data_IF_469280686998
#
_entry.id   IF_469280686998
#
_cell.length_a   1.000
_cell.length_b   1.000
_cell.length_c   1.000
_cell.angle_alpha   90.00
_cell.angle_beta   90.00
_cell.angle_gamma   90.00
#
_symmetry.space_group_name_H-M   'P 1'
#
loop_
_entity.id
_entity.type
_entity.pdbx_description
1 polymer ?
#
# COMPACT_ATOMS: atom_id res chain seq x y z
N UNK A 1 -4.26 4.76 31.29
CA UNK A 1 -4.31 3.73 30.31
C UNK A 1 -4.26 4.30 28.76
N UNK A 2 -3.54 3.79 28.17
CA UNK A 2 -3.46 4.14 26.38
C UNK A 2 -4.37 3.28 25.79
N UNK A 3 -5.57 3.74 25.62
CA UNK A 3 -6.73 3.30 25.04
C UNK A 3 -6.35 2.41 23.80
N UNK A 4 -6.11 1.18 24.32
CA UNK A 4 -5.59 0.41 23.35
C UNK A 4 -6.36 0.11 22.42
N UNK A 5 -5.27 0.11 20.74
CA UNK A 5 -5.53 -0.78 19.60
C UNK A 5 -6.10 -2.03 19.69
N UNK A 6 -6.77 -2.24 20.60
CA UNK A 6 -7.03 -4.08 21.49
C UNK A 6 -8.26 -3.75 21.41
N UNK A 7 -9.92 -3.17 20.86
CA UNK A 7 -11.13 -3.43 20.85
C UNK A 7 -11.44 -4.27 19.19
N UNK A 8 -10.50 -4.44 18.67
CA UNK A 8 -10.15 -5.16 17.14
C UNK A 8 -11.10 -4.84 16.05
N UNK A 9 -11.40 -3.33 16.32
CA UNK A 9 -12.49 -2.35 16.09
C UNK A 9 -12.10 -1.50 14.61
N UNK A 10 -10.48 -2.26 14.64
CA UNK A 10 -9.83 -1.20 13.48
C UNK A 10 -9.47 -2.06 12.27
N UNK A 11 -9.66 -1.81 11.14
CA UNK A 11 -9.15 -2.03 9.51
C UNK A 11 -7.83 -1.09 9.58
N UNK A 12 -6.65 -1.78 9.43
CA UNK A 12 -5.26 -1.06 9.17
C UNK A 12 -4.49 -1.87 8.09
N UNK A 13 -4.07 -0.54 7.49
CA UNK A 13 -2.77 -1.06 6.15
C UNK A 13 -1.80 0.05 7.14
N UNK A 14 -0.69 -0.54 7.10
CA UNK A 14 0.62 0.10 7.33
C UNK A 14 1.90 -0.02 6.32
N UNK A 15 2.34 0.61 5.96
CA UNK A 15 3.60 0.66 5.03
C UNK A 15 4.41 -0.49 5.37
N UNK A 16 4.71 -0.25 7.12
CA UNK A 16 5.99 -1.46 7.10
C UNK A 16 5.64 -1.92 8.30
N UNK A 17 6.53 -2.88 9.25
CA UNK A 17 7.02 -3.32 10.25
C UNK A 17 7.33 -2.37 11.19
N UNK A 18 6.74 -2.63 12.90
CA UNK A 18 6.97 -1.46 13.66
C UNK A 18 8.88 -1.08 13.91
N UNK A 19 9.80 -2.10 12.90
CA UNK A 19 11.16 -2.27 13.35
C UNK A 19 11.51 -1.78 12.01
N UNK A 20 11.12 -1.27 11.09
CA UNK A 20 11.27 -1.23 9.49
C UNK A 20 10.98 0.57 9.36
N UNK A 21 11.56 1.22 8.56
CA UNK A 21 11.44 2.53 8.10
C UNK A 21 10.39 2.28 6.76
N UNK A 22 9.38 3.24 6.68
CA UNK A 22 9.09 3.40 5.15
C UNK A 22 9.94 4.36 4.16
N UNK A 23 9.40 4.00 2.72
CA UNK A 23 10.33 4.32 1.52
C UNK A 23 9.59 5.55 1.06
N UNK A 24 9.93 6.85 0.77
CA UNK A 24 9.94 7.83 0.10
C UNK A 24 10.88 8.24 -1.06
N UNK A 25 10.56 8.17 -2.54
CA UNK A 25 10.89 8.32 -3.47
C UNK A 25 11.18 9.79 -3.95
N UNK A 26 11.98 10.73 -4.29
CA UNK A 26 12.57 11.83 -5.15
C UNK A 26 12.96 11.60 -5.87
N UNK A 27 12.92 13.00 -7.34
CA UNK A 27 13.61 12.90 -8.35
C UNK A 27 15.10 13.16 -8.07
N UNK A 28 15.91 12.47 -8.76
CA UNK A 28 17.54 13.01 -8.81
C UNK A 28 17.56 14.41 -9.88
N UNK A 29 16.91 14.58 -10.44
CA UNK A 29 16.71 15.71 -11.62
C UNK A 29 15.49 16.42 -11.23
N UNK A 30 15.31 17.78 -10.43
CA UNK A 30 14.22 18.72 -10.32
C UNK A 30 13.06 18.75 -11.67
N UNK A 31 11.89 18.42 -11.22
CA UNK A 31 11.02 18.29 -12.38
C UNK A 31 10.17 16.52 -12.89
N UNK A 32 11.44 16.15 -12.92
CA UNK A 32 10.92 14.31 -13.42
C UNK A 32 9.81 13.74 -12.71
N UNK A 33 9.71 13.72 -11.53
CA UNK A 33 8.51 13.57 -10.92
C UNK A 33 8.47 14.15 -9.51
N UNK A 34 6.99 14.34 -9.12
CA UNK A 34 6.74 15.06 -7.71
C UNK A 34 6.66 13.89 -6.27
N UNK A 35 8.05 13.82 -5.31
CA UNK A 35 8.45 13.37 -4.37
C UNK A 35 6.90 12.59 -4.21
N UNK A 36 6.95 11.34 -3.75
CA UNK A 36 6.25 10.26 -2.82
C UNK A 36 6.48 9.00 -1.95
N UNK A 37 5.86 8.76 -1.45
CA UNK A 37 5.89 7.69 -0.26
C UNK A 37 5.66 6.68 -0.97
N UNK A 38 6.22 5.16 -1.42
CA UNK A 38 5.99 4.12 -2.16
C UNK A 38 4.74 3.44 -1.69
N UNK A 39 4.46 3.26 -0.28
CA UNK A 39 3.06 2.78 0.03
C UNK A 39 1.99 3.27 -0.54
N UNK A 40 2.12 4.68 -0.11
CA UNK A 40 0.71 5.89 -0.67
C UNK A 40 0.40 5.16 -2.27
N UNK A 41 1.18 5.68 -3.18
CA UNK A 41 1.32 5.67 -4.51
C UNK A 41 0.87 4.44 -4.80
N UNK A 42 1.16 3.19 -4.18
CA UNK A 42 0.62 2.16 -4.58
C UNK A 42 -0.77 1.41 -4.19
N UNK A 43 -0.91 2.50 -2.97
CA UNK A 43 -2.22 2.59 -2.55
C UNK A 43 -3.58 3.66 -3.42
N UNK A 44 -2.98 4.41 -3.66
CA UNK A 44 -3.64 5.15 -4.88
C UNK A 44 -3.69 4.58 -6.25
N UNK A 45 -3.15 4.14 -6.42
CA UNK A 45 -2.55 3.14 -8.18
C UNK A 45 -3.70 2.30 -8.19
N UNK A 46 -3.58 1.79 -7.11
CA UNK A 46 -4.42 -0.15 -6.82
C UNK A 46 -5.80 0.78 -6.80
N UNK A 47 -6.32 2.04 -5.86
CA UNK A 47 -7.42 2.03 -5.68
C UNK A 47 -8.19 3.29 -6.49
N UNK A 48 -7.48 3.30 -7.86
CA UNK A 48 -8.70 3.73 -8.83
C UNK A 48 -8.24 5.58 -9.05
N UNK A 49 -6.66 6.12 -8.60
CA UNK A 49 -6.25 7.42 -8.78
C UNK A 49 -5.82 7.49 -9.98
N UNK A 50 -5.20 6.68 -11.26
CA UNK A 50 -5.04 6.64 -12.26
C UNK A 50 -6.55 6.62 -13.26
N UNK A 51 -7.94 6.12 -12.99
CA UNK A 51 -8.70 5.73 -13.85
C UNK A 51 -8.98 4.48 -13.94
N UNK A 52 -8.06 4.11 -13.29
CA UNK A 52 -7.82 2.09 -13.27
C UNK A 52 -7.96 1.65 -11.95
N UNK A 53 -8.43 0.88 -12.01
CA UNK A 53 -8.72 -0.78 -10.61
C UNK A 53 -8.17 -1.40 -10.04
N UNK A 54 -6.50 -1.48 -10.34
CA UNK A 54 -5.51 -2.53 -10.82
C UNK A 54 -5.57 -3.88 -9.43
N UNK A 55 -6.00 -2.73 -7.91
CA UNK A 55 -6.17 -3.66 -6.99
C UNK A 55 -7.33 -4.87 -7.10
N UNK A 56 -8.55 -4.70 -7.59
CA UNK A 56 -9.49 -5.15 -7.85
C UNK A 56 -9.36 -6.25 -8.67
N UNK A 57 -9.19 -6.95 -8.32
CA UNK A 57 -8.46 -8.78 -8.71
C UNK A 57 -9.32 -9.52 -9.02
N UNK A 58 -10.89 -9.20 -8.48
CA UNK A 58 -12.16 -10.37 -8.37
C UNK A 58 -12.72 -9.55 -10.09
N UNK A 59 -12.40 -8.65 -10.14
CA UNK A 59 -13.54 -7.76 -10.88
C UNK A 59 -14.82 -7.74 -9.78
N UNK A 60 -14.99 -7.28 -8.97
CA UNK A 60 -16.52 -7.06 -8.72
C UNK A 60 -17.05 -5.54 -8.11
N UNK A 61 -16.19 -5.05 -8.61
CA UNK A 61 -16.23 -3.36 -8.83
C UNK A 61 -15.58 -2.76 -7.36
N UNK A 62 -15.16 -3.99 -6.77
CA UNK A 62 -14.95 -3.14 -5.33
C UNK A 62 -13.22 -3.20 -4.98
N UNK A 63 -12.88 -2.67 -4.14
CA UNK A 63 -11.04 -3.00 -3.81
C UNK A 63 -11.33 -3.32 -2.29
N UNK A 64 -11.25 -4.81 -2.09
CA UNK A 64 -11.23 -5.00 -0.59
C UNK A 64 -9.56 -4.49 0.19
N UNK A 65 -9.75 -4.37 1.44
CA UNK A 65 -8.93 -4.53 2.25
C UNK A 65 -7.56 -5.76 2.01
N UNK A 66 -8.45 -6.65 1.75
CA UNK A 66 -7.33 -7.77 1.28
C UNK A 66 -6.72 -7.31 -0.09
N UNK A 67 -7.78 -6.95 -1.16
CA UNK A 67 -6.87 -6.69 -2.48
C UNK A 67 -6.04 -5.65 -2.60
N UNK A 68 -6.43 -4.57 -1.71
CA UNK A 68 -5.31 -3.41 -1.49
C UNK A 68 -3.85 -3.65 -0.51
N UNK A 69 -4.12 -4.68 0.33
CA UNK A 69 -2.91 -5.35 0.82
C UNK A 69 -2.15 -5.64 0.11
N UNK A 70 -2.82 -6.57 -0.88
CA UNK A 70 -2.14 -7.40 -2.26
C UNK A 70 -1.50 -6.88 -3.08
N UNK A 71 -1.87 -6.03 -3.42
CA UNK A 71 -1.36 -5.05 -4.00
C UNK A 71 -0.37 -4.41 -3.88
N UNK A 72 -0.30 -3.19 -3.01
CA UNK A 72 0.61 -2.95 -2.42
C UNK A 72 1.95 -3.56 -1.82
N UNK A 73 1.64 -4.96 -1.68
CA UNK A 73 2.78 -5.69 -1.60
C UNK A 73 3.13 -6.29 -2.17
N UNK A 74 2.84 -6.65 -3.69
CA UNK A 74 3.36 -6.63 -5.02
C UNK A 74 3.90 -5.88 -5.09
N UNK A 75 3.36 -4.41 -5.51
CA UNK A 75 4.39 -3.28 -6.12
C UNK A 75 5.38 -2.86 -5.15
N UNK A 76 5.55 -2.79 -3.94
CA UNK A 76 6.92 -2.85 -3.01
C UNK A 76 7.81 -3.62 -3.86
N UNK A 77 7.21 -5.36 -3.97
CA UNK A 77 8.39 -5.97 -4.12
C UNK A 77 9.10 -5.97 -5.61
N UNK A 78 7.86 -5.75 -6.58
CA UNK A 78 8.19 -5.10 -8.24
C UNK A 78 9.44 -4.17 -7.89
N UNK A 79 9.13 -3.32 -7.47
CA UNK A 79 9.84 -2.02 -7.35
C UNK A 79 11.33 -2.16 -7.13
N UNK A 80 11.61 -2.56 -5.33
CA UNK A 80 12.32 -3.31 -5.23
C UNK A 80 13.22 -4.16 -6.24
N UNK A 81 12.43 -4.94 -6.98
CA UNK A 81 13.33 -6.06 -8.19
C UNK A 81 13.89 -5.10 -9.14
N UNK A 82 12.67 -3.89 -9.70
CA UNK A 82 13.22 -3.59 -10.87
C UNK A 82 14.56 -2.62 -10.51
N UNK A 83 14.93 -1.72 -8.82
CA UNK A 83 15.65 -0.88 -8.66
C UNK A 83 16.27 -1.23 -7.60
N UNK A 84 17.02 -2.27 -7.78
CA UNK A 84 17.53 -3.21 -6.23
C UNK A 84 18.67 -1.75 -5.56
N UNK A 85 19.07 -0.94 -6.58
CA UNK A 85 19.97 0.27 -5.77
C UNK A 85 18.86 1.25 -4.93
N UNK A 86 17.98 1.05 -5.01
CA UNK A 86 16.71 2.47 -4.07
C UNK A 86 16.84 1.64 -2.88
N UNK A 87 17.11 0.33 -2.27
CA UNK A 87 17.50 -0.88 -1.13
C UNK A 87 15.81 -0.03 -0.50
N UNK A 88 14.96 -0.39 -1.29
CA UNK A 88 13.45 -0.51 -0.78
C UNK A 88 12.97 -1.69 0.14
N UNK A 89 13.41 -1.73 1.56
CA UNK A 89 13.01 -2.46 2.72
C UNK A 89 12.10 -2.16 3.73
N UNK A 90 10.82 -3.01 2.74
CA UNK A 90 8.94 -2.38 3.62
C UNK A 90 8.29 -3.60 3.15
N UNK A 91 7.94 -3.91 4.45
CA UNK A 91 7.04 -5.23 4.52
C UNK A 91 5.65 -4.46 5.15
N UNK A 92 4.45 -4.62 4.03
CA UNK A 92 3.25 -3.99 4.11
C UNK A 92 2.36 -5.02 5.31
N UNK A 93 2.05 -4.09 6.35
CA UNK A 93 1.50 -5.23 7.10
C UNK A 93 -0.38 -4.68 7.08
N UNK A 94 -1.27 -5.73 7.76
CA UNK A 94 -2.33 -5.39 7.33
C UNK A 94 -3.44 -6.41 8.46
N UNK A 95 -4.35 -5.24 9.13
CA UNK A 95 -5.21 -6.60 9.83
C UNK A 95 -6.59 -5.76 9.93
N UNK A 96 -7.77 -6.68 9.83
CA UNK A 96 -7.07 -8.10 10.00
C UNK A 96 -6.95 -8.72 8.84
N UNK A 97 -6.48 -10.02 8.87
CA UNK A 97 -5.77 -10.72 7.59
C UNK A 97 -6.94 -11.43 7.40
N UNK A 98 -6.93 -10.98 5.62
CA UNK A 98 -7.63 -11.55 5.03
C UNK A 98 -9.36 -10.86 4.36
N UNK A 99 -9.25 -9.69 5.49
CA UNK A 99 -10.47 -9.11 5.50
C UNK A 99 -10.71 -8.37 4.15
N UNK A 100 -12.33 -8.92 3.62
CA UNK A 100 -13.28 -8.57 2.70
C UNK A 100 -13.52 -7.25 2.55
N UNK A 101 -13.27 -6.37 3.39
CA UNK A 101 -13.79 -4.98 3.89
C UNK A 101 -13.48 -4.12 2.99
N UNK A 102 -14.75 -3.88 2.20
CA UNK A 102 -14.47 -3.15 0.92
C UNK A 102 -13.90 -1.23 1.43
N UNK A 103 -12.96 -1.20 1.30
CA UNK A 103 -12.08 0.14 0.93
C UNK A 103 -12.51 1.12 -0.08
N UNK A 104 -12.74 0.62 -1.41
CA UNK A 104 -13.48 1.36 -2.27
C UNK A 104 -14.55 0.78 -3.66
N UNK A 105 -15.46 1.31 -3.81
CA UNK A 105 -16.52 0.82 -4.78
C UNK A 105 -16.24 1.74 -6.49
N UNK A 106 -16.57 1.63 -7.24
CA UNK A 106 -16.69 2.59 -8.36
C UNK A 106 -16.98 1.81 -9.48
#
# INVERSE_FOLDING_TARGET
PKELLTTNQYKVLTSCHYNQECTGLSPTTPGDFDPFGVFTMALCEGCGYLGSYPADTNLDTKVSLREAYLYIKLYVQDLSNTYPYLNIDQDVQVYPNNSTFTVVEY
#
